data_IF_455469107565
#
_entry.id   IF_455469107565
#
_cell.length_a   1.000
_cell.length_b   1.000
_cell.length_c   1.000
_cell.angle_alpha   90.00
_cell.angle_beta   90.00
_cell.angle_gamma   90.00
#
_symmetry.space_group_name_H-M   'P 1'
#
loop_
_entity.id
_entity.type
_entity.pdbx_description
1 polymer ?
#
# COMPACT_ATOMS: atom_id res chain seq x y z
N UNK A 1 19.25 -25.00 15.32
CA UNK A 1 18.32 -24.09 14.85
C UNK A 1 18.65 -23.96 13.96
N UNK A 2 17.57 -24.89 13.05
CA UNK A 2 17.50 -24.38 11.58
C UNK A 2 16.51 -22.65 11.60
N UNK A 3 17.59 -22.08 10.64
CA UNK A 3 17.46 -20.50 10.36
C UNK A 3 16.03 -20.14 9.94
N UNK A 4 14.93 -19.62 10.28
CA UNK A 4 13.20 -19.75 9.75
C UNK A 4 13.98 -19.15 8.39
N UNK A 5 13.34 -19.76 7.16
CA UNK A 5 13.54 -18.64 6.18
C UNK A 5 12.42 -17.52 6.07
N UNK A 6 13.18 -16.50 6.57
CA UNK A 6 12.46 -15.04 6.60
C UNK A 6 11.97 -14.66 5.52
N UNK A 7 12.54 -15.15 4.22
CA UNK A 7 11.84 -14.87 2.92
C UNK A 7 10.91 -15.35 2.63
N UNK A 8 11.06 -16.22 2.73
CA UNK A 8 10.12 -17.77 2.84
C UNK A 8 8.71 -17.38 3.80
N UNK A 9 8.56 -17.00 4.47
CA UNK A 9 7.39 -16.41 5.39
C UNK A 9 7.04 -15.29 5.32
N UNK A 10 7.70 -14.15 4.70
CA UNK A 10 7.18 -12.94 4.07
C UNK A 10 6.50 -13.34 2.84
N UNK A 11 6.95 -13.77 1.72
CA UNK A 11 6.14 -14.06 0.70
C UNK A 11 4.90 -15.68 0.90
N UNK A 12 4.93 -16.28 1.67
CA UNK A 12 3.85 -16.72 2.04
C UNK A 12 2.72 -16.28 2.45
N UNK A 13 2.94 -15.16 3.63
CA UNK A 13 2.24 -14.23 4.40
C UNK A 13 1.67 -13.49 3.78
N UNK A 14 2.43 -12.68 2.31
CA UNK A 14 2.02 -11.38 1.81
C UNK A 14 0.97 -12.01 0.38
N UNK A 15 1.51 -13.24 0.25
CA UNK A 15 0.03 -14.11 -0.97
C UNK A 15 -0.93 -14.31 -0.12
N UNK A 16 -1.01 -15.06 0.57
CA UNK A 16 -2.34 -15.56 1.54
C UNK A 16 -2.79 -13.73 2.08
N UNK A 17 -2.32 -13.00 2.36
CA UNK A 17 -2.89 -11.76 2.86
C UNK A 17 -3.62 -10.47 1.58
N UNK A 18 -3.34 -11.10 0.44
CA UNK A 18 -3.18 -10.26 -0.93
C UNK A 18 -4.42 -10.87 -1.19
N UNK A 19 -4.58 -12.38 -1.21
CA UNK A 19 -5.55 -13.52 -1.85
C UNK A 19 -7.01 -13.25 -1.02
N UNK A 20 -6.41 -13.01 0.41
CA UNK A 20 -7.82 -12.35 1.22
C UNK A 20 -8.07 -11.04 0.98
N UNK A 21 -7.40 -10.19 0.77
CA UNK A 21 -7.91 -9.10 0.08
C UNK A 21 -8.42 -8.81 -1.09
N UNK A 22 -8.16 -9.52 -2.13
CA UNK A 22 -9.03 -9.73 -3.58
C UNK A 22 -10.42 -10.05 -3.32
N UNK A 23 -10.29 -11.48 -2.66
CA UNK A 23 -11.85 -12.17 -2.40
C UNK A 23 -12.57 -10.82 -1.95
N UNK A 24 -12.15 -10.30 -0.59
CA UNK A 24 -12.77 -9.38 -0.10
C UNK A 24 -13.06 -8.50 -0.35
N UNK A 25 -12.41 -7.63 -1.39
CA UNK A 25 -12.63 -6.26 -2.56
C UNK A 25 -13.39 -6.64 -3.64
N UNK A 26 -13.55 -7.85 -4.13
CA UNK A 26 -14.64 -8.43 -5.04
C UNK A 26 -16.40 -7.83 -4.71
N UNK A 27 -16.69 -7.59 -3.66
CA UNK A 27 -17.68 -6.75 -3.38
C UNK A 27 -18.12 -5.24 -3.67
N UNK A 28 -17.19 -4.68 -3.53
CA UNK A 28 -16.96 -3.35 -4.54
C UNK A 28 -16.57 -3.36 -5.84
N UNK A 29 -15.86 -4.03 -6.41
CA UNK A 29 -15.27 -4.34 -8.04
C UNK A 29 -14.32 -3.76 -8.06
N UNK A 30 -13.42 -4.12 -7.28
CA UNK A 30 -12.31 -3.65 -7.09
C UNK A 30 -11.12 -4.67 -6.93
N UNK A 31 -9.63 -4.72 -7.50
CA UNK A 31 -8.72 -5.44 -6.76
C UNK A 31 -7.52 -4.63 -5.92
N UNK A 32 -6.74 -5.73 -5.44
CA UNK A 32 -5.58 -4.70 -4.33
C UNK A 32 -4.95 -3.72 -4.85
N UNK A 33 -4.27 -3.89 -6.10
CA UNK A 33 -3.79 -3.04 -6.90
C UNK A 33 -4.72 -1.78 -7.48
N UNK A 34 -5.99 -1.73 -7.87
CA UNK A 34 -6.50 -0.59 -8.10
C UNK A 34 -6.85 -0.11 -6.75
N UNK A 35 -7.12 -0.60 -5.78
CA UNK A 35 -7.16 0.00 -4.15
C UNK A 35 -5.93 0.73 -3.86
N UNK A 36 -4.64 0.23 -4.26
CA UNK A 36 -3.67 1.01 -3.83
C UNK A 36 -3.16 2.03 -4.91
N UNK A 37 -3.83 1.98 -5.88
CA UNK A 37 -3.55 3.13 -7.72
C UNK A 37 -4.36 4.47 -6.86
N UNK A 38 -5.86 3.84 -6.32
CA UNK A 38 -6.66 5.15 -5.69
C UNK A 38 -5.79 5.64 -4.87
N UNK A 39 -5.64 4.84 -3.74
CA UNK A 39 -5.17 5.84 -2.39
C UNK A 39 -4.18 6.49 -2.38
N UNK A 40 -3.34 6.23 -3.34
CA UNK A 40 -2.08 6.90 -3.52
C UNK A 40 -1.90 8.73 -4.79
N UNK A 41 -3.08 7.94 -5.23
CA UNK A 41 -3.54 9.34 -6.07
C UNK A 41 -4.80 10.52 -4.94
N UNK A 42 -5.11 9.87 -4.51
CA UNK A 42 -5.86 10.26 -3.42
C UNK A 42 -5.27 11.48 -2.59
N UNK A 43 -4.31 10.85 -1.74
CA UNK A 43 -3.56 11.65 -0.78
C UNK A 43 -2.49 12.72 -1.44
N UNK A 44 -2.12 12.54 -2.73
CA UNK A 44 -1.71 14.04 -3.09
C UNK A 44 -1.93 13.33 -4.54
N UNK A 45 -1.49 15.13 -5.56
CA UNK A 45 -1.74 15.00 -7.38
C UNK A 45 -0.12 14.19 -7.47
N UNK A 46 -0.14 12.97 -7.97
CA UNK A 46 0.81 12.36 -8.44
C UNK A 46 1.00 12.01 -9.89
N UNK A 47 2.10 11.83 -10.29
CA UNK A 47 1.98 10.85 -11.47
C UNK A 47 1.82 9.74 -11.67
N UNK A 48 2.02 8.46 -12.66
CA UNK A 48 1.67 7.17 -13.13
C UNK A 48 3.07 6.69 -12.43
N UNK A 49 4.14 7.38 -12.77
CA UNK A 49 5.41 6.62 -12.50
C UNK A 49 5.60 6.91 -11.27
N UNK A 50 5.17 8.23 -10.14
CA UNK A 50 5.48 7.99 -9.01
C UNK A 50 4.20 7.30 -8.50
N UNK A 51 3.28 6.86 -8.95
CA UNK A 51 2.83 5.73 -8.28
C UNK A 51 2.74 4.41 -7.84
N UNK A 52 3.47 4.03 -9.18
CA UNK A 52 3.93 3.17 -9.60
C UNK A 52 5.08 2.53 -8.86
N UNK A 53 5.84 3.39 -8.36
CA UNK A 53 7.21 3.19 -7.35
C UNK A 53 6.40 3.25 -6.07
N UNK A 54 5.32 3.81 -5.43
CA UNK A 54 4.80 3.98 -4.07
C UNK A 54 4.00 2.23 -3.85
N UNK A 55 3.51 1.68 -5.31
CA UNK A 55 2.91 0.51 -5.18
C UNK A 55 3.54 -1.05 -5.41
N UNK A 56 4.86 -0.56 -5.69
CA UNK A 56 5.44 -1.46 -5.88
C UNK A 56 5.15 -2.28 -7.56
N UNK A 57 4.74 -1.52 -8.24
CA UNK A 57 3.76 -1.83 -9.55
C UNK A 57 5.32 -1.57 -10.82
N UNK A 58 5.75 -2.72 -11.47
CA UNK A 58 6.04 -2.46 -12.83
C UNK A 58 5.34 -1.68 -13.85
N UNK A 59 6.13 -0.82 -14.64
CA UNK A 59 5.53 0.03 -16.16
C UNK A 59 4.03 -0.91 -16.37
N UNK A 60 4.03 -2.06 -16.93
CA UNK A 60 3.12 -2.70 -17.59
C UNK A 60 2.05 -3.18 -17.24
N UNK A 61 1.75 -2.99 -15.44
CA UNK A 61 1.13 -3.91 -14.61
C UNK A 61 0.76 -2.82 -14.17
N UNK A 62 1.27 -1.55 -13.94
CA UNK A 62 0.47 0.29 -13.78
C UNK A 62 -0.40 0.04 -14.64
N UNK A 63 0.41 0.12 -16.11
CA UNK A 63 -0.68 0.67 -17.31
C UNK A 63 -1.77 -0.37 -16.97
N UNK A 64 -1.64 -1.73 -17.29
CA UNK A 64 -2.93 -2.24 -17.14
C UNK A 64 -3.89 -1.77 -15.98
N UNK A 65 -3.52 -1.60 -14.98
CA UNK A 65 -4.27 -1.34 -13.69
C UNK A 65 -4.84 -0.08 -13.85
N UNK A 66 -4.36 0.98 -14.43
CA UNK A 66 -4.69 2.48 -14.93
C UNK A 66 -5.81 2.03 -16.00
N UNK A 67 -5.62 1.39 -16.90
CA UNK A 67 -6.79 1.67 -18.12
C UNK A 67 -7.44 0.33 -17.88
N UNK A 68 -8.04 -0.26 -16.69
CA UNK A 68 -8.90 -0.74 -15.66
C UNK A 68 -9.86 0.24 -15.07
N UNK A 69 -8.86 1.40 -14.58
CA UNK A 69 -9.89 1.91 -13.49
C UNK A 69 -10.22 3.09 -14.53
N UNK A 70 -9.60 3.14 -15.54
CA UNK A 70 -10.14 4.32 -16.87
C UNK A 70 -11.76 3.33 -16.93
N UNK A 71 -11.52 2.63 -17.69
CA UNK A 71 -12.86 1.74 -18.42
C UNK A 71 -13.70 1.53 -17.54
N UNK A 72 -14.13 1.51 -15.60
CA UNK A 72 -14.85 1.67 -15.09
C UNK A 72 -15.12 2.96 -14.50
N UNK A 73 -14.55 4.10 -15.01
CA UNK A 73 -14.66 5.26 -15.11
C UNK A 73 -14.30 6.02 -13.24
N UNK A 74 -13.19 5.16 -12.79
CA UNK A 74 -12.98 5.58 -11.29
C UNK A 74 -11.44 6.51 -11.53
N UNK A 75 -10.99 6.63 -12.61
CA UNK A 75 -9.60 7.56 -12.35
C UNK A 75 -9.64 7.84 -13.67
N UNK A 76 -9.08 8.58 -14.30
CA UNK A 76 -8.50 9.48 -15.25
C UNK A 76 -7.14 9.82 -15.79
N UNK A 77 -6.49 9.74 -16.98
CA UNK A 77 -4.91 10.28 -17.22
C UNK A 77 -4.87 11.64 -17.14
N UNK A 78 -4.22 12.50 -16.92
CA UNK A 78 -4.50 13.91 -16.59
C UNK A 78 -3.56 14.16 -17.09
N UNK A 79 -3.19 15.63 -18.22
CA UNK A 79 -1.45 15.90 -18.40
C UNK A 79 -1.21 16.89 -17.20
N UNK A 80 0.07 16.54 -16.84
CA UNK A 80 0.91 17.14 -15.78
C UNK A 80 0.46 18.48 -15.89
N UNK A 81 0.60 19.80 -15.29
CA UNK A 81 0.35 21.01 -15.38
C UNK A 81 1.88 21.94 -15.47
N UNK A 82 3.12 21.34 -15.14
CA UNK A 82 4.51 21.00 -14.50
C UNK A 82 5.24 20.79 -15.37
N UNK A 83 4.79 19.13 -16.31
CA UNK A 83 5.24 18.70 -17.13
C UNK A 83 4.33 17.94 -18.38
N UNK A 84 4.39 18.42 -19.35
CA UNK A 84 3.67 17.80 -20.60
C UNK A 84 3.76 16.38 -20.97
N UNK A 85 4.92 15.54 -20.73
CA UNK A 85 4.82 14.46 -20.61
C UNK A 85 4.77 13.47 -19.48
N UNK A 86 4.64 13.96 -18.20
CA UNK A 86 4.29 13.54 -17.26
C UNK A 86 2.55 13.02 -17.15
N UNK A 87 2.00 12.19 -16.81
CA UNK A 87 0.25 11.70 -16.69
C UNK A 87 0.50 12.00 -15.23
N UNK A 88 -0.87 12.39 -14.76
CA UNK A 88 -0.93 12.04 -13.24
C UNK A 88 -2.43 11.82 -13.39
N UNK A 89 -2.48 10.82 -12.46
CA UNK A 89 -3.45 9.88 -12.10
C UNK A 89 -4.93 10.79 -11.27
N UNK A 90 -5.51 10.94 -11.77
CA UNK A 90 -7.21 12.32 -11.13
C UNK A 90 -7.98 11.28 -10.71
N UNK A 91 -8.54 11.14 -9.66
CA UNK A 91 -9.38 10.18 -9.29
C UNK A 91 -11.07 10.90 -9.29
N UNK A 92 -12.08 10.29 -9.98
CA UNK A 92 -13.25 10.29 -9.97
C UNK A 92 -14.13 10.56 -8.63
N UNK A 93 -14.86 11.26 -8.59
CA UNK A 93 -15.71 11.11 -7.51
C UNK A 93 -16.48 10.06 -6.97
N UNK A 94 -16.83 8.89 -8.02
CA UNK A 94 -17.43 7.48 -8.28
C UNK A 94 -16.07 6.92 -7.52
N UNK A 95 -14.55 7.11 -7.98
CA UNK A 95 -13.15 6.67 -7.55
C UNK A 95 -13.34 6.60 -6.41
N UNK A 96 -13.27 8.16 -5.79
CA UNK A 96 -13.09 8.25 -4.42
C UNK A 96 -14.34 7.82 -3.41
N UNK A 97 -15.55 7.45 -3.51
CA UNK A 97 -16.38 6.56 -2.82
C UNK A 97 -15.86 5.44 -2.71
N UNK A 98 -16.00 4.97 -4.25
CA UNK A 98 -15.56 3.07 -4.06
C UNK A 98 -13.81 3.01 -3.51
N UNK A 99 -12.79 4.16 -3.30
CA UNK A 99 -11.94 3.82 -1.96
C UNK A 99 -11.83 4.16 -0.82
N UNK A 100 -12.92 4.84 -0.35
CA UNK A 100 -13.39 4.82 0.69
C UNK A 100 -13.87 3.73 1.20
N UNK A 101 -14.48 2.78 0.22
CA UNK A 101 -15.29 1.53 0.93
C UNK A 101 -14.44 0.80 0.77
N UNK A 102 -13.48 0.44 -0.44
CA UNK A 102 -12.50 -0.24 -0.51
C UNK A 102 -11.47 -0.15 0.83
N UNK A 103 -11.24 1.17 1.43
CA UNK A 103 -10.48 1.39 2.69
C UNK A 103 -11.13 0.40 3.78
N UNK A 104 -12.61 0.64 4.05
CA UNK A 104 -12.99 -0.13 5.21
C UNK A 104 -12.71 -1.54 4.87
N UNK A 105 -12.74 -2.07 3.43
CA UNK A 105 -12.38 -3.45 3.63
C UNK A 105 -11.46 -3.77 3.95
N UNK A 106 -10.26 -3.41 3.29
CA UNK A 106 -8.81 -3.39 3.91
C UNK A 106 -8.95 -3.54 5.11
N UNK A 107 -9.20 -2.52 5.56
CA UNK A 107 -8.92 -2.40 7.27
C UNK A 107 -9.42 -3.34 8.57
N UNK A 108 -10.64 -4.00 7.80
CA UNK A 108 -11.22 -5.07 8.45
C UNK A 108 -10.35 -6.66 8.42
N UNK A 109 -9.92 -6.35 6.85
CA UNK A 109 -9.34 -7.80 6.84
C UNK A 109 -7.76 -7.77 7.17
N UNK A 110 -6.79 -6.52 7.37
CA UNK A 110 -5.55 -6.36 7.95
C UNK A 110 -5.98 -6.85 9.67
N UNK A 111 -6.91 -6.22 10.29
CA UNK A 111 -7.53 -6.45 11.40
C UNK A 111 -8.03 -7.86 11.78
N UNK A 112 -8.28 -8.59 10.97
CA UNK A 112 -8.33 -9.78 11.08
C UNK A 112 -7.55 -10.72 11.36
N UNK A 113 -6.57 -10.11 10.31
CA UNK A 113 -5.23 -10.99 9.99
C UNK A 113 -4.25 -10.87 11.30
N UNK A 114 -4.61 -9.48 11.92
CA UNK A 114 -3.18 -9.36 13.25
C UNK A 114 -4.05 -9.54 14.58
N UNK A 115 -5.47 -10.32 14.35
CA UNK A 115 -6.17 -10.35 15.47
C UNK A 115 -5.60 -10.86 16.51
N UNK A 116 -4.84 -12.12 16.19
CA UNK A 116 -4.05 -12.94 17.07
C UNK A 116 -3.17 -12.14 18.01
N UNK A 117 -2.75 -10.86 17.75
CA UNK A 117 -1.48 -10.22 18.31
C UNK A 117 -1.89 -9.16 19.16
N UNK A 118 -1.31 -8.93 20.22
CA UNK A 118 -1.46 -8.05 21.19
C UNK A 118 -1.12 -6.68 20.62
N UNK A 119 -1.88 -5.28 20.96
CA UNK A 119 -1.31 -3.80 20.32
C UNK A 119 -0.20 -3.90 19.95
N UNK A 120 1.11 -3.88 21.39
CA UNK A 120 2.36 -3.29 21.34
C UNK A 120 2.94 -4.57 20.34
N UNK A 121 2.68 -5.85 20.47
CA UNK A 121 3.05 -6.77 19.26
C UNK A 121 3.23 -6.41 17.94
N UNK A 122 1.61 -6.33 17.47
CA UNK A 122 1.40 -5.70 16.15
C UNK A 122 2.05 -4.65 15.74
N UNK A 123 1.65 -3.04 16.65
CA UNK A 123 2.88 -2.31 16.25
C UNK A 123 4.21 -2.38 15.95
N UNK A 124 4.59 -3.30 16.73
CA UNK A 124 5.98 -3.93 16.69
C UNK A 124 6.36 -4.44 15.30
N UNK A 125 5.32 -5.24 14.73
CA UNK A 125 5.65 -6.06 13.37
C UNK A 125 4.98 -4.92 12.47
N UNK A 126 4.27 -4.21 12.18
CA UNK A 126 4.47 -3.06 11.01
C UNK A 126 5.57 -2.21 10.68
N UNK A 127 5.51 -1.64 11.98
CA UNK A 127 6.94 -0.98 12.00
C UNK A 127 8.13 -1.48 11.41
N UNK A 128 8.53 -3.06 11.84
CA UNK A 128 9.69 -3.53 11.06
C UNK A 128 9.61 -4.12 9.61
N UNK A 129 8.31 -4.48 9.20
CA UNK A 129 8.00 -4.41 7.66
C UNK A 129 8.24 -3.41 7.54
N UNK A 130 7.90 -1.88 7.64
CA UNK A 130 8.13 -0.55 7.33
C UNK A 130 9.48 -0.51 6.96
N UNK A 131 10.69 -1.04 7.97
CA UNK A 131 11.62 -1.17 7.75
C UNK A 131 12.02 -1.61 6.79
N UNK A 132 11.96 -3.04 6.74
CA UNK A 132 12.46 -4.04 5.97
C UNK A 132 11.77 -3.16 3.82
N UNK A 133 11.04 -2.78 4.11
CA UNK A 133 10.39 -2.64 3.10
C UNK A 133 10.93 -1.56 2.37
N UNK A 134 11.45 -0.38 3.12
CA UNK A 134 12.35 0.76 3.18
C UNK A 134 11.51 1.78 3.40
N UNK A 135 9.94 1.89 3.81
CA UNK A 135 8.72 2.65 4.07
C UNK A 135 9.09 3.64 4.65
N UNK A 136 9.78 3.13 6.15
CA UNK A 136 9.87 3.50 7.11
C UNK A 136 11.65 3.61 7.36
N UNK A 137 12.15 5.40 7.41
CA UNK A 137 13.21 5.26 7.80
C UNK A 137 13.70 4.73 9.31
N UNK A 138 14.97 4.12 8.98
CA UNK A 138 15.64 4.21 10.72
C UNK A 138 15.95 5.34 11.28
N UNK A 139 15.41 5.89 12.53
CA UNK A 139 15.88 6.51 13.56
C UNK A 139 17.11 6.64 13.96
N UNK A 140 18.41 5.89 13.16
CA UNK A 140 19.21 5.72 13.58
C UNK A 140 19.83 5.02 15.03
N UNK A 141 20.70 4.70 15.08
CA UNK A 141 21.67 4.59 17.19
C UNK A 141 20.90 5.53 17.59
N UNK A 142 20.37 5.26 18.75
CA UNK A 142 19.79 6.66 20.01
C UNK A 142 21.00 6.59 20.40
N UNK A 143 21.22 7.81 21.08
CA UNK A 143 22.43 7.99 21.95
C UNK A 143 21.98 7.92 23.38
N UNK A 144 22.88 6.74 23.76
CA UNK A 144 23.06 6.11 25.07
C UNK A 144 23.45 7.04 25.84
N UNK A 145 21.92 7.51 26.67
CA UNK A 145 21.89 8.24 27.95
C UNK A 145 23.10 7.54 29.01
N UNK A 146 24.14 7.91 28.52
CA UNK A 146 25.05 7.81 30.08
C UNK A 146 24.14 8.17 31.60
N UNK A 147 24.26 7.30 32.07
CA UNK A 147 23.55 7.87 33.50
C UNK A 147 24.92 9.11 34.14
N UNK A 148 24.84 9.65 34.75
CA UNK A 148 25.29 11.15 35.38
C UNK A 148 25.70 9.99 36.59
N UNK A 149 26.23 9.36 37.26
CA UNK A 149 26.55 9.34 38.42
C UNK A 149 26.88 10.37 39.63
N UNK A 150 25.94 9.87 40.25
CA UNK A 150 27.00 10.56 41.26
C UNK A 150 28.07 10.36 42.17
#
# INVERSE_FOLDING_TARGET
MTSRDVTGLLNMAGHALTNRLAAALEDVDLTPRMQCVLIHALEEERTQIQIAALADLDKTTMVSTVDDLERRGLAERRPSATDRRARIIAVTEKGRLAAEEGQRIVDRVHAEALGDLSSPTRAAFVEALGRLAGTVKDPGPQPVRRARGR
#
